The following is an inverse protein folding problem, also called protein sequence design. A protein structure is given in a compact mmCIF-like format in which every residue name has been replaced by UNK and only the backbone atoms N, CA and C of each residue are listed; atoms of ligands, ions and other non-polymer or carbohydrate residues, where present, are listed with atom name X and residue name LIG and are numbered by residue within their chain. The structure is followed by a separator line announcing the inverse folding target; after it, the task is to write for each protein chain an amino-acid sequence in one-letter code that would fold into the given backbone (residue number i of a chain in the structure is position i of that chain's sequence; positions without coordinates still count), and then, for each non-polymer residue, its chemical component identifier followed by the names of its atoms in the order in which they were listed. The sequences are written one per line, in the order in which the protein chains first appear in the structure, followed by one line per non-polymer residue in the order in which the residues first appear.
data_IF_034399867720
#
_entry.id   IF_034399867720
#
_cell.length_a   1.000
_cell.length_b   1.000
_cell.length_c   1.000
_cell.angle_alpha   90.00
_cell.angle_beta   90.00
_cell.angle_gamma   90.00
#
_symmetry.space_group_name_H-M   'P 1'
#
loop_
_entity.id
_entity.type
_entity.pdbx_description
1 polymer ?
#
# COMPACT_ATOMS: atom_id res chain seq x y z
N UNK A 1 24.38 -7.29 -9.31
CA UNK A 1 24.18 -6.43 -8.36
C UNK A 1 22.68 -6.74 -8.11
N UNK A 2 22.61 -6.32 -6.53
CA UNK A 2 21.14 -6.39 -6.14
C UNK A 2 20.68 -4.66 -5.24
N UNK A 3 19.66 -4.43 -5.85
CA UNK A 3 18.49 -3.77 -4.46
C UNK A 3 18.37 -4.54 -2.99
N UNK A 4 18.26 -3.78 -2.16
CA UNK A 4 17.79 -3.90 -1.17
C UNK A 4 16.20 -3.67 -0.53
N UNK A 5 15.24 -5.13 -0.62
CA UNK A 5 13.89 -4.25 -0.75
C UNK A 5 13.27 -4.11 1.06
N UNK A 6 12.62 -3.28 0.88
CA UNK A 6 11.63 -3.05 2.82
C UNK A 6 10.45 -3.19 2.58
N UNK A 7 9.63 -3.21 3.40
CA UNK A 7 8.55 -3.12 4.06
C UNK A 7 8.67 -1.61 4.99
N UNK A 8 8.06 -0.82 4.91
CA UNK A 8 8.03 0.70 5.45
C UNK A 8 7.18 0.64 6.21
N UNK A 9 7.08 1.24 7.46
CA UNK A 9 5.72 2.09 8.09
C UNK A 9 6.05 3.57 7.97
N UNK A 10 5.02 3.90 8.35
CA UNK A 10 4.77 5.45 8.90
C UNK A 10 3.82 5.77 9.26
N UNK A 11 3.57 6.56 10.30
CA UNK A 11 2.77 6.76 11.51
C UNK A 11 1.86 7.68 10.45
N UNK A 12 0.71 7.65 10.56
CA UNK A 12 -0.96 8.41 9.89
C UNK A 12 -0.55 9.89 10.54
N UNK A 13 -0.52 11.22 9.70
CA UNK A 13 -0.85 12.13 10.64
C UNK A 13 -2.14 11.90 11.02
N UNK A 14 -3.27 11.77 10.62
CA UNK A 14 -4.62 11.63 11.21
C UNK A 14 -5.29 10.18 10.67
N UNK A 15 -5.51 9.57 11.74
CA UNK A 15 -6.03 8.11 11.88
C UNK A 15 -7.08 8.34 10.99
N UNK A 16 -7.97 6.95 10.18
CA UNK A 16 -9.44 7.27 9.38
C UNK A 16 -10.03 6.45 10.91
N UNK A 17 -11.17 7.20 11.32
CA UNK A 17 -12.20 6.96 12.68
C UNK A 17 -13.27 5.62 11.65
N UNK A 18 -13.14 5.25 11.05
CA UNK A 18 -13.79 4.31 10.55
C UNK A 18 -12.68 3.02 10.62
N UNK A 19 -11.36 2.92 10.46
CA UNK A 19 -10.70 1.81 10.78
C UNK A 19 -10.57 1.59 12.02
N UNK A 20 -9.73 0.65 12.67
CA UNK A 20 -8.94 0.20 13.74
C UNK A 20 -8.16 0.59 13.74
N UNK A 21 -7.60 1.12 15.06
CA UNK A 21 -5.98 1.68 15.40
C UNK A 21 -5.42 0.96 16.24
N UNK A 22 -3.79 0.55 16.03
CA UNK A 22 -3.14 1.90 15.65
C UNK A 22 -3.09 1.49 13.89
N UNK A 23 -2.75 2.66 13.29
CA UNK A 23 -2.73 2.33 11.39
C UNK A 23 -1.60 2.76 11.33
N UNK A 24 -0.94 2.27 10.07
CA UNK A 24 0.56 2.48 9.44
C UNK A 24 -0.08 2.92 7.83
N UNK A 25 0.74 3.76 7.37
CA UNK A 25 0.86 3.81 5.89
C UNK A 25 2.03 2.95 5.45
N UNK A 26 1.52 1.86 5.29
CA UNK A 26 2.84 0.48 4.59
C UNK A 26 3.01 0.90 3.21
N UNK A 27 4.21 0.73 2.90
CA UNK A 27 5.25 0.84 1.16
C UNK A 27 5.85 0.02 1.56
N UNK A 28 6.37 0.01 -0.19
CA UNK A 28 7.37 -1.29 -0.55
C UNK A 28 8.58 0.10 -1.04
N UNK A 29 9.94 -0.02 -0.56
CA UNK A 29 11.02 0.79 -0.69
C UNK A 29 12.01 -0.23 -1.08
N UNK A 30 12.22 0.61 -2.23
CA UNK A 30 13.98 -0.49 -2.76
C UNK A 30 14.83 1.09 -2.67
N UNK A 31 16.12 0.22 -2.17
CA UNK A 31 17.40 1.33 -1.61
C UNK A 31 18.38 1.16 -2.96
N UNK A 32 18.16 1.85 -3.89
CA UNK A 32 18.71 1.98 -4.85
C UNK A 32 19.89 3.49 -5.36
N UNK A 33 19.79 3.97 -4.20
CA UNK A 33 21.61 4.77 -3.66
C UNK A 33 22.12 4.68 -2.60
N UNK A 34 23.30 4.76 -2.83
CA UNK A 34 24.61 4.64 -1.93
C UNK A 34 24.47 5.42 -0.61
N UNK A 35 23.71 6.87 -0.96
CA UNK A 35 23.02 7.21 0.66
C UNK A 35 21.84 6.94 1.07
N UNK A 36 21.15 6.13 1.16
CA UNK A 36 20.25 4.94 1.68
C UNK A 36 18.89 5.81 0.83
N UNK A 37 18.56 6.84 -0.56
CA UNK A 37 17.55 7.01 -0.93
C UNK A 37 17.27 6.12 -1.74
N UNK A 38 15.81 6.03 -2.16
CA UNK A 38 15.49 5.09 -2.98
C UNK A 38 14.44 5.38 -3.69
N UNK A 39 13.64 4.03 -4.34
CA UNK A 39 11.87 4.06 -4.62
C UNK A 39 11.56 3.89 -3.79
N UNK A 40 10.02 4.09 -3.26
CA UNK A 40 8.91 4.24 -3.05
C UNK A 40 7.90 3.49 -4.42
N UNK A 41 7.22 2.16 -3.78
CA UNK A 41 6.16 1.91 -4.24
C UNK A 41 5.04 1.67 -2.94
N UNK A 42 3.87 2.30 -3.77
CA UNK A 42 2.65 2.36 -2.83
C UNK A 42 1.10 2.39 -3.49
N UNK A 43 0.28 2.34 -2.77
CA UNK A 43 -0.81 2.88 -3.18
C UNK A 43 -1.14 4.34 -2.25
N UNK A 44 -1.79 4.73 -3.62
CA UNK A 44 -2.19 6.55 -3.01
C UNK A 44 -4.08 6.33 -3.61
N UNK A 45 -4.45 7.79 -2.51
CA UNK A 45 -5.78 7.93 -2.55
C UNK A 45 -6.35 7.38 -1.49
N UNK A 46 -7.64 7.43 -1.13
CA UNK A 46 -8.82 7.71 -0.36
C UNK A 46 -10.08 6.37 -0.10
N UNK A 47 -10.73 5.89 0.72
CA UNK A 47 -12.12 5.21 0.28
C UNK A 47 -13.02 5.45 -0.42
N UNK A 48 -13.34 6.91 -0.67
CA UNK A 48 -14.30 7.61 -1.50
C UNK A 48 -14.06 7.79 -3.11
N UNK A 49 -12.48 8.22 -3.27
CA UNK A 49 -12.04 8.00 -4.62
C UNK A 49 -11.40 6.69 -5.33
N UNK A 50 -11.11 5.92 -4.05
CA UNK A 50 -10.41 4.88 -5.04
C UNK A 50 -8.69 5.40 -4.43
N UNK A 51 -8.21 4.32 -4.77
CA UNK A 51 -6.38 4.06 -4.82
C UNK A 51 -6.02 4.09 -5.98
N UNK A 52 -5.23 4.49 -6.09
CA UNK A 52 -3.99 4.07 -7.38
C UNK A 52 -2.14 3.48 -7.30
N UNK A 53 -2.18 2.88 -7.73
CA UNK A 53 -0.69 2.13 -7.63
C UNK A 53 -0.02 4.17 -7.85
N UNK A 54 1.35 4.12 -7.32
CA UNK A 54 2.25 4.65 -7.89
C UNK A 54 3.42 4.39 -7.47
N UNK A 55 5.03 4.74 -8.26
CA UNK A 55 5.97 4.84 -7.75
C UNK A 55 6.65 5.45 -7.73
N UNK A 56 7.87 6.30 -6.79
CA UNK A 56 8.18 7.82 -6.81
C UNK A 56 9.31 7.44 -6.34
N UNK A 57 10.33 8.48 -6.43
CA UNK A 57 11.65 8.74 -5.78
C UNK A 57 11.14 9.00 -4.15
N UNK A 58 11.90 8.51 -3.43
CA UNK A 58 11.81 8.65 -1.96
C UNK A 58 13.80 8.63 -1.38
N UNK A 59 12.99 9.80 -0.16
CA UNK A 59 14.33 9.44 0.88
C UNK A 59 14.26 8.26 1.34
N UNK A 60 16.10 8.04 1.97
CA UNK A 60 15.68 7.65 3.27
C UNK A 60 14.77 7.57 4.24
N UNK A 61 14.00 6.14 4.56
CA UNK A 61 12.57 6.13 5.14
C UNK A 61 12.92 6.90 6.67
N UNK A 62 14.39 6.73 7.14
CA UNK A 62 14.37 6.75 8.60
C UNK A 62 14.55 8.29 8.95
N UNK A 63 14.60 9.15 7.66
CA UNK A 63 15.41 10.90 7.98
C UNK A 63 13.44 11.53 7.59
N UNK A 64 12.22 10.49 8.20
CA UNK A 64 10.94 10.96 7.73
C UNK A 64 10.95 11.15 9.28
N UNK A 65 9.64 12.03 10.05
CA UNK A 65 9.88 12.07 10.96
C UNK A 65 8.02 11.15 11.35
N UNK A 66 7.41 10.80 10.20
CA UNK A 66 6.34 9.79 10.37
C UNK A 66 7.00 8.61 10.44
N UNK A 67 8.43 8.15 10.32
CA UNK A 67 8.80 6.59 10.24
C UNK A 67 8.56 6.05 11.45
N UNK A 68 7.97 4.98 11.32
CA UNK A 68 8.02 4.11 12.59
C UNK A 68 8.98 3.09 12.59
N UNK A 69 8.75 2.42 11.33
CA UNK A 69 9.96 1.13 10.92
C UNK A 69 9.98 0.76 9.78
N UNK A 70 10.69 0.01 9.51
CA UNK A 70 11.06 -0.90 8.23
C UNK A 70 11.68 -2.17 8.60
N UNK A 71 11.66 -3.22 7.83
CA UNK A 71 11.59 -4.70 7.62
C UNK A 71 12.02 -5.17 6.26
N UNK A 72 13.49 -5.42 6.65
CA UNK A 72 14.44 -6.14 5.34
C UNK A 72 13.46 -7.32 4.44
N UNK A 73 12.82 -7.33 3.27
CA UNK A 73 12.16 -8.89 2.56
C UNK A 73 12.61 -9.33 2.07
N UNK A 74 14.41 -8.98 1.62
CA UNK A 74 14.99 -9.47 0.66
C UNK A 74 15.70 -8.75 -0.38
N UNK A 75 16.37 -9.21 -1.51
CA UNK A 75 17.47 -8.47 -2.10
C UNK A 75 16.03 -8.38 -4.35
N UNK A 76 16.25 -7.44 -4.98
CA UNK A 76 15.81 -7.32 -6.23
C UNK A 76 17.31 -7.48 -7.19
N UNK A 77 17.26 -8.14 -8.23
CA UNK A 77 18.14 -8.15 -9.15
C UNK A 77 17.93 -7.00 -9.65
N UNK A 78 19.07 -6.09 -9.90
CA UNK A 78 19.31 -5.04 -10.85
C UNK A 78 18.81 -5.03 -12.34
N UNK A 79 18.80 -5.77 -13.01
CA UNK A 79 18.23 -6.68 -13.88
C UNK A 79 16.69 -6.42 -14.44
N UNK A 80 16.30 -6.39 -12.64
CA UNK A 80 15.06 -6.64 -13.09
C UNK A 80 14.19 -5.70 -12.19
N UNK A 81 15.18 -4.62 -11.80
CA UNK A 81 14.33 -3.44 -11.51
C UNK A 81 14.92 -2.00 -12.19
N UNK A 82 14.13 -1.13 -12.53
CA UNK A 82 12.53 -1.10 -11.67
C UNK A 82 11.75 -1.54 -12.34
N UNK A 83 11.62 -2.21 -14.27
CA UNK A 83 10.86 -3.14 -14.90
C UNK A 83 9.97 -3.88 -14.62
N UNK A 84 10.72 -5.35 -14.05
CA UNK A 84 9.58 -6.40 -13.34
C UNK A 84 8.97 -5.94 -12.29
N UNK A 85 9.48 -5.30 -11.48
CA UNK A 85 9.02 -5.15 -10.19
C UNK A 85 8.03 -4.20 -10.16
N UNK A 86 8.12 -3.08 -11.22
CA UNK A 86 7.02 -1.69 -11.12
C UNK A 86 6.11 -2.62 -11.84
N UNK A 87 5.65 -3.15 -12.83
CA UNK A 87 4.86 -4.02 -13.86
C UNK A 87 3.98 -5.17 -12.78
N UNK A 88 4.98 -5.63 -11.76
CA UNK A 88 4.47 -6.84 -11.33
C UNK A 88 3.52 -6.37 -9.87
N UNK A 89 4.15 -4.88 -9.34
CA UNK A 89 3.16 -4.34 -8.28
C UNK A 89 1.76 -3.64 -9.29
N UNK A 90 1.99 -3.06 -10.38
CA UNK A 90 1.04 -2.45 -11.33
C UNK A 90 -0.26 -3.57 -11.43
N UNK A 91 0.46 -4.93 -11.93
CA UNK A 91 -0.75 -5.38 -12.07
C UNK A 91 -1.63 -6.50 -10.76
N UNK A 92 -1.34 -5.82 -9.60
CA UNK A 92 -2.27 -6.04 -8.43
C UNK A 92 -3.18 -4.93 -8.22
N UNK A 93 -4.30 -5.11 -8.32
CA UNK A 93 -5.51 -4.41 -8.42
C UNK A 93 -5.53 -3.30 -7.22
N UNK A 94 -5.64 -2.18 -7.52
CA UNK A 94 -5.48 -0.93 -6.30
C UNK A 94 -6.75 -1.23 -5.49
N UNK A 95 -6.54 -0.89 -4.14
CA UNK A 95 -8.23 -0.76 -3.80
C UNK A 95 -8.87 -0.01 -4.47
N UNK A 96 -9.91 -0.53 -4.55
CA UNK A 96 -11.03 0.28 -5.22
C UNK A 96 -11.74 1.63 -4.53
N UNK A 97 -12.86 2.14 -5.12
CA UNK A 97 -13.81 3.17 -3.64
C UNK A 97 -14.45 2.28 -3.17
N UNK A 98 -14.60 2.46 -2.14
CA UNK A 98 -15.18 1.11 -1.10
C UNK A 98 -16.13 2.37 -0.08
N UNK A 99 -16.17 3.57 -0.25
CA UNK A 99 -17.42 4.51 0.39
C UNK A 99 -18.15 5.20 -0.39
N UNK A 100 -19.29 5.89 -0.01
CA UNK A 100 -19.69 6.89 -1.11
C UNK A 100 -20.86 7.45 0.07
N UNK A 101 -21.05 8.75 -0.23
CA UNK A 101 -22.17 9.57 0.23
C UNK A 101 -23.48 9.28 -0.34
N UNK A 102 -24.25 8.58 0.85
CA UNK A 102 -25.31 7.91 1.12
C UNK A 102 -26.59 9.33 1.09
N UNK A 103 -27.10 10.07 0.00
CA UNK A 103 -28.24 10.77 0.56
C UNK A 103 -29.18 10.18 1.63
N UNK A 104 -29.78 9.28 1.81
CA UNK A 104 -30.80 9.36 2.45
C UNK A 104 -30.14 9.08 4.02
N UNK A 105 -29.22 9.01 4.11
CA UNK A 105 -28.96 9.20 5.43
C UNK A 105 -27.63 10.25 5.81
N UNK A 106 -27.42 11.35 4.84
CA UNK A 106 -26.59 12.17 5.10
C UNK A 106 -25.18 12.19 5.33
N UNK A 107 -24.90 10.55 4.89
CA UNK A 107 -23.22 10.01 5.38
C UNK A 107 -22.59 9.36 4.44
N UNK A 108 -21.32 9.71 4.54
CA UNK A 108 -20.33 8.89 3.89
C UNK A 108 -19.87 7.47 4.40
N UNK A 109 -20.59 6.68 3.78
CA UNK A 109 -20.98 4.81 4.28
C UNK A 109 -19.81 4.04 3.14
N UNK A 110 -19.97 2.73 3.79
CA UNK A 110 -19.16 2.03 3.01
C UNK A 110 -20.57 1.37 1.97
N UNK A 111 -19.53 1.17 0.70
CA UNK A 111 -20.61 0.69 -0.21
C UNK A 111 -20.34 -1.09 -1.01
N UNK A 112 -21.17 -1.32 -1.40
CA UNK A 112 -20.27 -2.85 -2.10
C UNK A 112 -19.93 -2.78 -3.07
N UNK A 113 -19.41 -3.77 -3.98
CA UNK A 113 -18.63 -3.46 -5.17
C UNK A 113 -19.58 -3.19 -6.22
N UNK A 114 -20.63 -3.88 -6.15
CA UNK A 114 -22.04 -2.98 -6.72
C UNK A 114 -22.20 -1.73 -7.25
N UNK A 115 -21.75 -1.01 -5.89
CA UNK A 115 -22.18 0.34 -5.38
C UNK A 115 -23.20 0.33 -4.77
N UNK A 116 -24.33 -0.43 -4.08
CA UNK A 116 -25.16 -0.03 -3.24
C UNK A 116 -24.36 -0.18 -2.15
N UNK A 117 -25.48 0.02 -1.06
CA UNK A 117 -25.25 0.06 0.40
C UNK A 117 -25.18 -0.73 0.75
N UNK A 118 -24.85 -1.21 2.42
CA UNK A 118 -25.13 -2.13 3.22
C UNK A 118 -25.86 -2.27 3.83
N UNK A 119 -26.73 -2.95 3.98
CA UNK A 119 -28.35 -3.08 4.63
C UNK A 119 -28.02 -2.84 6.25
N UNK A 120 -29.30 -2.51 6.97
CA UNK A 120 -28.90 -2.60 8.59
C UNK A 120 -28.70 -3.90 8.79
N UNK A 121 -27.85 -4.44 9.66
CA UNK A 121 -27.37 -5.45 10.07
C UNK A 121 -26.77 -6.65 9.36
N UNK A 122 -26.53 -6.19 8.07
CA UNK A 122 -25.45 -6.87 7.19
C UNK A 122 -24.34 -6.83 7.49
N UNK A 123 -23.27 -7.88 7.28
CA UNK A 123 -21.70 -7.59 7.90
C UNK A 123 -21.12 -6.93 6.96
N UNK A 124 -20.50 -5.88 7.06
CA UNK A 124 -19.59 -5.19 6.25
C UNK A 124 -17.99 -5.77 6.32
N UNK A 125 -17.52 -5.96 5.34
CA UNK A 125 -16.28 -6.14 4.78
C UNK A 125 -15.16 -5.37 5.79
N UNK A 126 -13.86 -5.88 5.90
CA UNK A 126 -12.98 -4.73 6.89
C UNK A 126 -12.64 -4.61 5.33
N UNK A 127 -12.29 -2.85 5.24
CA UNK A 127 -12.03 -1.69 4.27
C UNK A 127 -10.55 -2.04 3.74
N UNK A 128 -10.35 -1.68 2.32
CA UNK A 128 -8.49 -2.02 2.45
C UNK A 128 -7.83 -1.03 2.04
N UNK A 129 -6.83 -0.38 2.69
CA UNK A 129 -6.46 0.53 2.31
C UNK A 129 -4.55 0.03 1.90
N UNK A 130 -3.71 1.11 2.23
CA UNK A 130 -2.43 0.63 1.39
C UNK A 130 -2.01 -0.31 1.94
N UNK A 131 -1.74 -0.36 3.63
CA UNK A 131 -1.17 -1.52 4.42
C UNK A 131 -1.79 -2.75 3.82
N UNK A 132 -2.78 -3.03 3.87
CA UNK A 132 -3.47 -4.22 2.98
C UNK A 132 -3.07 -4.48 2.24
N UNK A 133 -3.59 -3.64 0.77
CA UNK A 133 -2.55 -4.21 -0.18
C UNK A 133 -1.23 -4.34 -0.40
N UNK A 134 -0.38 -3.64 0.46
CA UNK A 134 0.94 -3.72 0.38
C UNK A 134 1.56 -5.60 0.81
N UNK A 135 0.91 -6.04 2.32
CA UNK A 135 0.85 -7.03 3.09
C UNK A 135 0.31 -8.12 2.01
N UNK A 136 -1.10 -7.91 1.41
CA UNK A 136 -2.11 -9.35 1.19
C UNK A 136 -1.12 -9.59 -0.41
N UNK A 137 -1.35 -7.92 -1.35
CA UNK A 137 -0.81 -8.27 -2.63
C UNK A 137 0.57 -8.01 -2.93
N UNK A 138 1.15 -7.09 -3.15
CA UNK A 138 2.27 -6.69 -3.47
C UNK A 138 3.69 -7.47 -3.31
N UNK A 139 3.61 -8.00 -1.65
CA UNK A 139 4.58 -8.62 -1.00
C UNK A 139 4.66 -9.67 -1.79
N UNK A 140 3.61 -10.73 -1.23
CA UNK A 140 3.02 -11.51 -1.92
C UNK A 140 3.38 -11.99 -3.23
N UNK A 141 2.89 -11.21 -4.13
CA UNK A 141 3.08 -11.73 -5.41
C UNK A 141 4.59 -11.05 -6.02
N UNK A 142 5.01 -10.30 -5.23
CA UNK A 142 6.90 -10.28 -6.00
C UNK A 142 7.93 -11.08 -5.47
N UNK A 143 7.18 -11.76 -4.36
CA UNK A 143 7.84 -13.06 -3.59
C UNK A 143 7.54 -14.22 -4.50
N UNK A 144 6.08 -14.51 -4.67
CA UNK A 144 5.73 -15.82 -5.45
C UNK A 144 6.17 -16.18 -6.63
N UNK A 145 6.89 -14.58 -7.75
CA UNK A 145 7.09 -14.22 -8.80
C UNK A 145 8.76 -14.50 -8.89
N UNK A 146 9.63 -14.60 -7.37
CA UNK A 146 10.63 -14.85 -7.38
C UNK A 146 11.46 -13.11 -7.45
N UNK A 147 10.85 -12.09 -8.04
CA UNK A 147 11.23 -10.77 -8.25
C UNK A 147 11.53 -10.41 -6.38
N UNK A 148 11.66 -10.35 -5.45
CA UNK A 148 12.23 -10.48 -4.18
C UNK A 148 12.72 -11.71 -3.97
N UNK A 149 14.18 -11.76 -4.18
CA UNK A 149 14.51 -13.23 -3.42
C UNK A 149 14.59 -13.02 -1.63
N UNK A 150 14.18 -13.80 -1.15
CA UNK A 150 14.63 -13.59 0.80
C UNK A 150 16.10 -14.34 1.00
N UNK A 151 17.17 -13.44 1.22
CA UNK A 151 18.00 -13.77 1.71
C UNK A 151 18.21 -14.47 2.84
#
# INVERSE_FOLDING_TARGET
MVFEVYKVRYKLAMADPDMPSPRYHTVLFVRTKPNGDGIIHHVTGDLVSGMQYQSKSGKRPEDSQTFHNKELLGVVETTNYPGVFDQTCRQQPPPPRQKKFNPATHRTEQMKPDGSFYKQGEMKPPMVKCTEWTERQAIPALLRHGVIKQR
#
